data_IF_637580085349
#
_entry.id   IF_637580085349
#
_cell.length_a   1.000
_cell.length_b   1.000
_cell.length_c   1.000
_cell.angle_alpha   90.00
_cell.angle_beta   90.00
_cell.angle_gamma   90.00
#
_symmetry.space_group_name_H-M   'P 1'
#
loop_
_entity.id
_entity.type
_entity.pdbx_description
1 polymer ?
#
# COMPACT_ATOMS: atom_id res chain seq x y z
N UNK A 1 12.17 15.47 14.34
CA UNK A 1 13.76 15.23 14.00
C UNK A 1 14.13 14.93 15.01
N UNK A 2 13.94 14.68 16.32
CA UNK A 2 14.41 13.53 17.50
C UNK A 2 14.43 12.05 16.80
N UNK A 3 13.68 11.50 16.26
CA UNK A 3 14.17 10.43 16.09
C UNK A 3 14.81 9.89 14.59
N UNK A 4 14.82 11.15 13.88
CA UNK A 4 15.49 10.71 12.62
C UNK A 4 15.66 11.98 12.24
N UNK A 5 17.14 12.23 11.74
CA UNK A 5 18.02 13.56 11.90
C UNK A 5 17.94 14.19 10.43
N UNK A 6 17.50 12.65 9.31
CA UNK A 6 17.29 12.99 8.05
C UNK A 6 16.27 13.34 7.99
N UNK A 7 16.09 14.22 6.38
CA UNK A 7 15.06 14.68 6.09
C UNK A 7 14.46 13.60 4.68
N UNK A 8 15.14 12.51 4.98
CA UNK A 8 14.71 11.04 4.09
C UNK A 8 14.56 10.19 4.85
N UNK A 9 13.52 9.34 4.10
CA UNK A 9 13.02 7.83 4.69
C UNK A 9 14.27 6.94 4.43
N UNK A 10 14.31 6.11 5.93
CA UNK A 10 14.87 5.11 5.78
C UNK A 10 14.15 3.54 5.60
N UNK A 11 14.51 2.81 5.05
CA UNK A 11 14.60 1.41 4.44
C UNK A 11 15.23 1.03 5.90
N UNK A 12 14.65 0.06 6.75
CA UNK A 12 14.97 -1.01 7.49
C UNK A 12 15.24 -2.45 6.98
N UNK A 13 16.39 -2.78 6.53
CA UNK A 13 15.91 -4.13 5.65
C UNK A 13 16.03 -5.58 6.37
N UNK A 14 16.40 -5.69 7.67
CA UNK A 14 16.24 -6.67 8.38
C UNK A 14 15.75 -6.62 9.82
N UNK A 15 14.57 -6.75 9.78
CA UNK A 15 13.96 -7.30 11.46
C UNK A 15 13.77 -8.88 11.41
N UNK A 16 13.17 -8.84 12.91
CA UNK A 16 13.47 -10.15 13.90
C UNK A 16 12.64 -11.10 13.04
N UNK A 17 11.86 -10.46 12.24
CA UNK A 17 10.70 -11.78 11.45
C UNK A 17 11.49 -11.85 9.45
N UNK A 18 12.26 -10.97 9.16
CA UNK A 18 13.06 -11.18 8.19
C UNK A 18 11.79 -10.20 7.26
N UNK A 19 11.20 -9.20 7.45
CA UNK A 19 10.27 -8.17 7.12
C UNK A 19 10.68 -7.18 6.60
N UNK A 20 10.63 -5.83 5.89
CA UNK A 20 11.07 -4.61 6.05
C UNK A 20 10.16 -3.57 6.71
N UNK A 21 10.75 -2.23 7.11
CA UNK A 21 9.88 -1.62 7.79
C UNK A 21 10.69 -0.49 7.26
N UNK A 22 9.84 0.59 7.08
CA UNK A 22 10.19 1.76 6.59
C UNK A 22 9.95 3.07 7.71
N UNK A 23 10.79 4.00 7.99
CA UNK A 23 10.40 4.83 8.55
C UNK A 23 10.65 6.71 8.24
N UNK A 24 9.65 7.02 7.73
CA UNK A 24 9.28 8.04 7.13
C UNK A 24 9.07 9.38 7.56
N UNK A 25 9.86 10.24 7.44
CA UNK A 25 9.19 11.77 7.29
C UNK A 25 8.04 11.77 7.46
N UNK A 26 6.78 12.28 8.34
CA UNK A 26 5.71 12.92 7.80
C UNK A 26 5.48 14.56 8.55
N UNK A 27 5.73 15.36 8.06
CA UNK A 27 5.77 16.46 8.92
C UNK A 27 6.62 16.97 9.89
N UNK A 28 5.99 16.80 11.01
CA UNK A 28 6.82 16.89 12.47
C UNK A 28 6.70 15.49 13.11
N UNK A 29 5.97 14.53 12.35
CA UNK A 29 6.45 13.28 13.28
C UNK A 29 7.10 12.26 12.36
N UNK A 30 7.19 11.01 12.63
CA UNK A 30 7.45 9.57 12.02
C UNK A 30 6.93 8.54 11.74
N UNK A 31 6.46 8.39 10.84
CA UNK A 31 5.65 7.00 10.34
C UNK A 31 6.64 6.07 10.55
N UNK A 32 5.88 4.80 11.47
CA UNK A 32 6.50 4.19 11.09
C UNK A 32 5.62 2.91 10.86
N UNK A 33 6.34 2.03 9.86
CA UNK A 33 5.71 0.90 9.64
C UNK A 33 5.77 -0.58 8.64
N UNK A 34 5.89 -1.25 7.98
CA UNK A 34 4.30 -2.12 8.41
C UNK A 34 4.64 -3.51 9.46
N UNK A 35 3.27 -3.97 9.63
CA UNK A 35 3.37 -5.56 9.74
C UNK A 35 2.58 -5.44 9.34
N UNK A 36 1.89 -7.31 9.43
CA UNK A 36 0.79 -8.12 8.51
C UNK A 36 0.72 -9.31 9.27
N UNK A 37 0.09 -9.12 10.30
CA UNK A 37 -0.73 -10.33 11.11
C UNK A 37 -1.69 -10.74 10.30
N UNK A 38 -1.68 -12.39 10.35
CA UNK A 38 -3.10 -12.88 9.58
C UNK A 38 -4.31 -13.19 10.59
N UNK A 39 -5.41 -12.51 10.08
CA UNK A 39 -6.47 -12.06 10.95
C UNK A 39 -7.66 -13.55 10.45
N UNK A 40 -8.58 -14.12 11.99
CA UNK A 40 -9.43 -15.14 11.20
C UNK A 40 -10.73 -14.35 10.96
N UNK A 41 -10.86 -13.27 11.57
CA UNK A 41 -12.26 -12.28 10.90
C UNK A 41 -11.94 -11.35 10.68
N UNK A 42 -12.33 -11.12 9.77
CA UNK A 42 -12.25 -9.25 9.24
C UNK A 42 -13.26 -8.53 9.73
N UNK A 43 -12.59 -7.23 10.82
CA UNK A 43 -13.34 -6.45 10.99
C UNK A 43 -13.71 -4.66 10.62
N UNK A 44 -14.73 -4.25 10.30
CA UNK A 44 -14.61 -3.00 10.13
C UNK A 44 -14.11 -2.05 9.80
N UNK A 45 -13.30 -2.29 11.59
CA UNK A 45 -12.44 -0.89 13.00
C UNK A 45 -11.38 -2.52 12.84
N UNK A 46 -10.52 -2.87 12.20
CA UNK A 46 -9.35 -3.22 12.63
C UNK A 46 -8.85 -2.54 13.58
N UNK A 47 -7.75 -3.15 14.57
CA UNK A 47 -7.27 -2.51 15.75
C UNK A 47 -5.74 -3.23 15.72
N UNK A 48 -4.38 -2.33 15.55
CA UNK A 48 -3.18 -2.55 15.60
C UNK A 48 -3.27 -3.57 17.01
N UNK A 49 -2.65 -4.60 17.06
CA UNK A 49 -2.46 -5.69 18.38
C UNK A 49 -0.82 -4.88 18.81
N UNK A 50 -1.03 -5.75 20.23
CA UNK A 50 0.25 -4.67 20.88
C UNK A 50 1.16 -5.29 20.76
N UNK A 51 1.57 -6.52 20.20
CA UNK A 51 2.62 -7.65 19.86
C UNK A 51 2.98 -6.36 18.31
N UNK A 52 2.10 -6.30 16.96
CA UNK A 52 2.60 -5.40 16.29
C UNK A 52 3.14 -3.88 16.73
N UNK A 53 2.58 -3.50 17.68
CA UNK A 53 3.47 -2.14 17.93
C UNK A 53 4.69 -2.45 18.63
N UNK A 54 4.99 -3.43 19.90
CA UNK A 54 5.93 -3.72 19.97
C UNK A 54 7.55 -4.30 19.42
N UNK A 55 6.65 -4.71 18.18
CA UNK A 55 7.56 -5.40 17.24
C UNK A 55 8.11 -3.98 16.19
N UNK A 56 7.57 -2.97 16.10
CA UNK A 56 7.81 -1.98 15.37
C UNK A 56 8.87 -1.07 16.12
N UNK A 57 8.58 -0.91 17.24
CA UNK A 57 9.15 -0.37 18.45
C UNK A 57 10.74 -0.57 18.26
N UNK A 58 10.77 -1.86 18.37
CA UNK A 58 12.07 -2.88 18.66
C UNK A 58 12.34 -2.82 17.70
N UNK A 59 12.50 -2.93 16.66
CA UNK A 59 12.84 -2.87 15.17
C UNK A 59 13.28 -1.25 14.68
N UNK A 60 12.52 -0.65 15.25
CA UNK A 60 12.68 0.73 14.22
C UNK A 60 13.92 1.42 15.42
N UNK A 61 14.09 0.84 16.58
CA UNK A 61 15.00 1.64 17.42
C UNK A 61 16.45 1.13 17.48
N UNK A 62 16.44 0.39 16.34
CA UNK A 62 17.73 0.01 15.87
C UNK A 62 18.49 0.91 15.05
N UNK A 63 17.85 1.38 14.76
CA UNK A 63 18.30 2.34 13.38
C UNK A 63 17.64 3.84 13.02
N UNK A 64 17.32 4.01 14.84
CA UNK A 64 17.10 5.49 15.19
C UNK A 64 17.65 6.29 16.22
N UNK A 65 18.09 7.65 16.09
CA UNK A 65 18.84 8.28 16.49
C UNK A 65 18.61 8.26 18.55
N UNK A 66 17.64 8.31 18.60
CA UNK A 66 17.05 8.21 19.74
C UNK A 66 15.91 6.85 19.65
N UNK A 67 16.18 5.70 20.55
CA UNK A 67 15.00 4.76 20.76
C UNK A 67 13.50 5.48 21.63
N UNK A 68 12.59 5.31 20.73
CA UNK A 68 11.30 5.08 20.55
C UNK A 68 10.68 4.59 21.80
N UNK A 69 10.05 5.10 22.63
CA UNK A 69 8.99 4.55 23.81
C UNK A 69 7.63 4.73 23.10
N UNK A 70 6.57 3.72 24.32
CA UNK A 70 5.79 3.61 23.87
C UNK A 70 4.89 5.47 24.35
N UNK A 71 5.17 5.88 25.03
CA UNK A 71 4.81 7.22 25.00
C UNK A 71 5.19 8.43 24.37
N UNK A 72 6.08 7.95 23.49
CA UNK A 72 6.77 8.40 22.06
C UNK A 72 5.44 8.48 20.98
N UNK A 73 4.51 7.54 21.07
CA UNK A 73 3.31 7.12 20.00
C UNK A 73 2.01 8.54 19.92
N UNK A 74 2.16 8.87 18.85
CA UNK A 74 1.14 9.60 18.75
C UNK A 74 -0.20 9.38 18.59
N UNK A 75 -0.07 8.68 17.58
CA UNK A 75 -1.30 7.55 16.86
C UNK A 75 -0.79 6.32 16.25
N UNK A 76 -1.37 5.27 16.33
CA UNK A 76 -1.59 4.09 15.52
C UNK A 76 -2.72 4.12 14.70
N UNK A 77 -2.89 2.97 13.39
CA UNK A 77 -3.95 2.75 12.36
C UNK A 77 -3.41 1.20 12.17
N UNK A 78 -4.62 0.49 11.69
CA UNK A 78 -4.49 -0.48 10.58
C UNK A 78 -5.08 -0.81 9.98
N UNK A 79 -4.97 -1.59 8.81
CA UNK A 79 -6.17 -2.01 8.04
C UNK A 79 -6.14 -3.38 7.37
N UNK A 80 -7.37 -3.91 7.01
CA UNK A 80 -7.35 -5.12 6.33
C UNK A 80 -6.55 -5.43 4.60
N UNK A 81 -5.87 -6.18 4.40
CA UNK A 81 -5.04 -6.34 3.01
C UNK A 81 -5.80 -7.48 2.69
N UNK A 82 -6.76 -7.82 1.72
CA UNK A 82 -7.35 -8.60 0.88
C UNK A 82 -6.13 -9.32 -0.12
N UNK A 83 -5.89 -10.66 0.41
CA UNK A 83 -4.54 -10.76 -0.15
C UNK A 83 -5.39 -12.57 -0.75
N UNK A 84 -5.17 -12.33 -2.53
CA UNK A 84 -5.49 -13.28 -3.24
C UNK A 84 -5.30 -14.96 -2.20
N UNK A 85 -5.54 -15.91 -1.58
CA UNK A 85 -5.43 -16.87 -1.04
C UNK A 85 -5.19 -17.98 -2.44
N UNK A 86 -4.03 -18.28 -2.72
CA UNK A 86 -3.44 -19.47 -3.23
C UNK A 86 -3.64 -20.73 -2.34
N UNK A 87 -4.15 -22.01 -3.14
CA UNK A 87 -4.22 -23.01 -2.35
C UNK A 87 -3.33 -23.73 -1.56
N UNK A 88 -2.05 -23.18 -1.74
CA UNK A 88 -1.24 -24.31 -0.92
C UNK A 88 0.23 -22.95 -0.13
N UNK A 89 -0.24 -22.19 -0.02
CA UNK A 89 0.60 -21.42 0.84
C UNK A 89 0.18 -21.24 2.54
N UNK A 90 1.22 -21.65 2.95
CA UNK A 90 1.13 -21.41 5.00
C UNK A 90 1.34 -20.07 5.68
N UNK A 91 1.69 -19.15 4.97
CA UNK A 91 1.97 -17.69 5.35
C UNK A 91 1.48 -16.56 4.77
N UNK A 92 1.31 -15.56 5.05
CA UNK A 92 1.24 -14.24 4.20
C UNK A 92 2.29 -13.66 3.64
N UNK A 93 3.73 -14.11 3.89
CA UNK A 93 4.72 -13.74 3.28
C UNK A 93 4.34 -14.24 1.78
N UNK A 94 3.88 -15.32 1.96
CA UNK A 94 4.53 -16.01 0.46
C UNK A 94 3.07 -15.82 -0.34
N UNK A 95 1.75 -15.36 0.33
CA UNK A 95 0.80 -15.38 -0.72
C UNK A 95 1.09 -14.25 -1.85
N UNK A 96 0.81 -14.12 -3.06
CA UNK A 96 1.12 -13.09 -3.75
C UNK A 96 0.63 -11.76 -3.43
N UNK A 97 0.98 -10.80 -4.10
CA UNK A 97 0.73 -9.48 -3.85
C UNK A 97 -0.21 -9.08 -5.33
N UNK A 98 -0.11 -9.90 -6.32
CA UNK A 98 -0.45 -9.52 -7.69
C UNK A 98 -2.28 -10.10 -7.43
N UNK A 99 -2.97 -9.12 -8.36
CA UNK A 99 -3.93 -9.35 -8.38
C UNK A 99 -4.37 -10.76 -9.37
N UNK A 100 -5.48 -11.17 -8.96
CA UNK A 100 -6.18 -12.57 -9.56
C UNK A 100 -7.47 -12.09 -10.31
N UNK A 101 -7.91 -12.57 -11.24
CA UNK A 101 -9.10 -12.34 -11.91
C UNK A 101 -9.42 -13.80 -12.00
N UNK A 102 -10.81 -14.26 -11.81
CA UNK A 102 -11.79 -15.40 -11.30
C UNK A 102 -12.59 -15.29 -12.18
N UNK A 103 -13.27 -16.03 -12.67
CA UNK A 103 -14.29 -16.15 -13.90
C UNK A 103 -15.37 -17.38 -13.60
N UNK A 104 -16.62 -17.33 -12.97
CA UNK A 104 -17.65 -18.23 -12.64
C UNK A 104 -17.82 -18.45 -13.73
N UNK A 105 -18.44 -19.77 -13.78
CA UNK A 105 -19.65 -20.20 -14.54
C UNK A 105 -20.97 -19.61 -15.01
N UNK A 106 -21.28 -18.81 -14.13
CA UNK A 106 -22.15 -17.53 -14.31
C UNK A 106 -21.13 -16.90 -15.57
N UNK A 107 -20.62 -16.48 -15.70
CA UNK A 107 -19.75 -15.38 -16.55
C UNK A 107 -19.61 -14.23 -15.88
N UNK A 108 -19.61 -13.99 -13.95
CA UNK A 108 -19.59 -13.43 -13.29
C UNK A 108 -17.47 -13.11 -13.25
N UNK A 109 -17.00 -11.77 -13.24
CA UNK A 109 -15.79 -11.62 -12.99
C UNK A 109 -15.51 -11.57 -12.06
N UNK A 110 -14.41 -11.67 -11.06
CA UNK A 110 -14.26 -11.55 -9.68
C UNK A 110 -12.60 -11.29 -9.61
N UNK A 111 -12.50 -9.99 -9.06
CA UNK A 111 -10.92 -9.25 -9.46
C UNK A 111 -10.39 -9.23 -7.89
N UNK A 112 -9.15 -9.95 -7.25
CA UNK A 112 -8.87 -10.26 -6.05
C UNK A 112 -7.60 -10.12 -5.66
N UNK A 113 -7.21 -9.25 -4.71
CA UNK A 113 -5.96 -8.62 -4.33
C UNK A 113 -5.42 -7.63 -5.11
N UNK A 114 -4.27 -7.74 -5.67
CA UNK A 114 -3.72 -6.64 -6.25
C UNK A 114 -2.52 -5.38 -5.03
N UNK A 115 -2.91 -4.10 -5.73
CA UNK A 115 -2.28 -3.20 -4.53
C UNK A 115 -2.67 -2.14 -5.58
N UNK A 116 -2.52 -0.60 -4.73
CA UNK A 116 -3.28 0.44 -5.26
C UNK A 116 -2.40 1.09 -6.43
N UNK A 117 -1.13 0.76 -6.20
CA UNK A 117 -0.12 1.43 -7.37
C UNK A 117 -0.36 0.22 -8.25
N UNK A 118 -1.10 -0.59 -8.71
CA UNK A 118 -1.33 -1.36 -9.93
C UNK A 118 -2.75 -1.23 -10.49
N UNK A 119 -3.59 -0.29 -10.09
CA UNK A 119 -4.92 -0.18 -9.87
C UNK A 119 -5.37 -0.24 -11.45
N UNK A 120 -4.38 0.74 -12.26
CA UNK A 120 -4.66 0.79 -14.09
C UNK A 120 -4.53 -0.96 -14.68
N UNK A 121 -3.35 -1.59 -13.88
CA UNK A 121 -3.02 -2.77 -14.77
C UNK A 121 -4.25 -3.62 -14.43
N UNK A 122 -4.73 -3.72 -13.42
CA UNK A 122 -5.98 -4.30 -12.68
C UNK A 122 -6.74 -4.18 -13.59
N UNK A 123 -7.00 -2.97 -13.71
CA UNK A 123 -8.52 -2.47 -14.72
C UNK A 123 -8.18 -3.06 -15.79
N UNK A 124 -7.36 -2.78 -16.80
CA UNK A 124 -7.09 -3.28 -18.04
C UNK A 124 -7.46 -4.86 -18.39
N UNK A 125 -6.86 -5.19 -17.17
CA UNK A 125 -7.11 -7.21 -17.29
C UNK A 125 -8.09 -7.70 -16.93
N UNK A 126 -8.82 -7.06 -16.08
CA UNK A 126 -10.10 -7.03 -15.76
C UNK A 126 -11.03 -7.27 -16.60
N UNK A 127 -11.14 -6.22 -17.56
CA UNK A 127 -11.75 -5.97 -19.24
C UNK A 127 -11.59 -6.50 -20.36
N UNK A 128 -10.24 -7.05 -20.15
CA UNK A 128 -9.66 -8.03 -21.14
C UNK A 128 -10.11 -9.27 -21.27
N UNK A 129 -10.33 -9.59 -19.45
CA UNK A 129 -11.24 -10.71 -19.34
C UNK A 129 -13.10 -10.70 -19.76
N UNK A 130 -13.71 -9.56 -19.56
CA UNK A 130 -14.62 -9.43 -20.13
C UNK A 130 -15.13 -9.69 -21.50
N UNK A 131 -13.98 -8.51 -22.36
CA UNK A 131 -13.77 -8.92 -23.67
C UNK A 131 -13.64 -10.63 -24.54
N UNK A 132 -12.63 -11.16 -23.83
CA UNK A 132 -13.04 -11.96 -24.11
C UNK A 132 -13.99 -12.87 -23.88
N UNK A 133 -14.78 -13.14 -22.74
CA UNK A 133 -15.93 -13.83 -22.31
C UNK A 133 -17.09 -13.43 -23.11
N UNK A 134 -17.54 -11.86 -23.83
CA UNK A 134 -18.31 -11.81 -23.98
C UNK A 134 -18.37 -11.99 -25.52
N UNK A 135 -17.07 -12.35 -26.20
CA UNK A 135 -16.60 -12.13 -27.37
C UNK A 135 -16.55 -10.92 -28.11
N UNK A 136 -16.17 -9.53 -27.70
CA UNK A 136 -16.30 -8.18 -27.81
C UNK A 136 -15.46 -7.82 -28.67
N UNK A 137 -15.75 -6.89 -29.65
CA UNK A 137 -14.19 -6.17 -30.35
C UNK A 137 -13.21 -5.64 -29.61
N UNK A 138 -12.16 -6.67 -29.74
CA UNK A 138 -11.37 -5.81 -28.91
C UNK A 138 -10.32 -4.95 -29.19
N UNK A 139 -9.89 -4.04 -28.29
CA UNK A 139 -9.12 -2.56 -28.40
C UNK A 139 -7.99 -2.35 -28.16
N UNK A 140 -7.13 -2.11 -28.40
CA UNK A 140 -5.63 -1.40 -27.53
C UNK A 140 -6.11 -0.49 -26.34
N UNK A 141 -5.54 -0.62 -25.42
CA UNK A 141 -5.68 -0.63 -24.19
C UNK A 141 -5.01 0.95 -24.36
N UNK A 142 -5.87 2.54 -24.29
CA UNK A 142 -5.26 3.86 -24.18
C UNK A 142 -4.96 3.74 -22.50
N UNK A 143 -5.03 3.92 -21.66
CA UNK A 143 -5.03 4.22 -20.47
C UNK A 143 -3.42 4.19 -19.79
N UNK A 144 -2.43 3.89 -20.80
CA UNK A 144 -1.25 3.66 -20.13
C UNK A 144 -1.22 5.57 -20.59
N UNK A 145 -1.07 5.66 -21.50
CA UNK A 145 -0.58 7.58 -21.76
C UNK A 145 -1.93 7.99 -21.54
N UNK A 146 -2.88 8.07 -21.09
CA UNK A 146 -3.96 8.76 -20.21
C UNK A 146 -3.67 9.86 -19.53
N UNK A 147 -3.86 11.11 -19.40
CA UNK A 147 -3.13 11.74 -18.10
C UNK A 147 -4.04 11.90 -16.96
N UNK A 148 -3.97 11.98 -16.27
CA UNK A 148 -5.02 11.84 -14.87
C UNK A 148 -5.77 13.40 -14.88
N UNK A 149 -6.49 13.22 -13.99
CA UNK A 149 -7.02 14.40 -13.64
C UNK A 149 -6.28 15.32 -13.00
N UNK A 150 -5.78 16.58 -12.94
CA UNK A 150 -5.00 17.51 -12.24
C UNK A 150 -3.58 17.25 -13.05
N UNK A 151 -3.33 16.31 -13.84
CA UNK A 151 -2.01 16.06 -14.22
C UNK A 151 -1.19 17.46 -14.80
N UNK A 152 -0.13 18.03 -13.80
CA UNK A 152 1.16 18.33 -14.22
C UNK A 152 2.20 18.38 -14.92
N UNK A 153 2.59 18.31 -15.91
CA UNK A 153 4.22 18.21 -16.62
C UNK A 153 5.56 18.19 -15.75
N UNK A 154 5.64 19.33 -15.04
CA UNK A 154 6.39 19.89 -14.10
C UNK A 154 5.70 20.26 -12.95
N UNK A 155 6.31 19.59 -11.46
CA UNK A 155 5.46 19.98 -10.42
C UNK A 155 6.84 20.51 -9.51
N UNK A 156 6.66 21.25 -9.19
CA UNK A 156 6.94 22.44 -8.24
C UNK A 156 6.83 21.68 -6.81
N UNK A 157 7.93 20.88 -6.03
CA UNK A 157 7.61 20.12 -5.16
C UNK A 157 7.93 20.97 -3.50
N UNK A 158 8.60 22.59 -3.42
CA UNK A 158 8.23 22.87 -2.49
C UNK A 158 7.27 23.58 -2.67
N UNK A 159 5.97 24.01 -3.56
CA UNK A 159 5.30 24.43 -3.33
C UNK A 159 4.32 23.61 -2.57
N UNK A 160 3.64 23.91 -1.82
CA UNK A 160 2.70 23.37 -0.81
C UNK A 160 1.19 22.94 -1.72
N UNK A 161 0.94 23.57 -2.49
CA UNK A 161 -0.28 23.21 -3.11
C UNK A 161 0.00 22.40 -4.80
N UNK A 162 1.17 22.24 -4.65
CA UNK A 162 1.96 21.32 -5.53
C UNK A 162 0.97 19.61 -5.91
N UNK A 163 0.21 19.20 -4.80
CA UNK A 163 -0.64 17.99 -4.67
C UNK A 163 -1.57 18.36 -5.80
N UNK A 164 -1.92 19.30 -6.04
CA UNK A 164 -3.31 19.90 -6.60
C UNK A 164 -3.15 19.91 -8.25
N UNK A 165 -1.74 20.08 -9.04
CA UNK A 165 -1.23 19.55 -9.87
C UNK A 165 -1.78 21.13 -11.11
N UNK A 166 -2.43 20.41 -11.63
CA UNK A 166 -2.99 21.71 -12.59
C UNK A 166 -4.06 22.05 -12.49
N UNK A 167 -4.58 21.99 -11.18
CA UNK A 167 -6.06 22.38 -10.55
C UNK A 167 -5.41 23.21 -9.14
N UNK A 168 -4.55 23.29 -9.65
CA UNK A 168 -3.94 24.45 -7.83
C UNK A 168 -4.83 25.68 -7.82
N UNK A 169 -4.78 26.36 -9.67
CA UNK A 169 -5.94 27.60 -9.26
C UNK A 169 -6.91 27.14 -8.58
N UNK A 170 -8.02 26.25 -8.73
CA UNK A 170 -8.87 26.18 -8.87
C UNK A 170 -9.75 26.19 -7.02
N UNK A 171 -8.33 25.81 -6.21
CA UNK A 171 -8.35 25.67 -5.00
C UNK A 171 -7.45 26.94 -3.85
#
# INVERSE_FOLDING_TARGET
KKFLKSKHAILIPQTSDGRVLFAVPWKNYVVVGTTDTQVKTASIEPSPLKDEIEFILNNASQYMSVKPKISDIKSVFAGLRPLAATSNKKSTKEVSRSHKIDIAPSGLISVLGGKWTTYRKIAEDAINAAISINKLKKKKCKTQKTKLFGYKKRVEWSDPMHVYGSLKKEV
#
